data_IF_896494558533
#
_entry.id   IF_896494558533
#
_cell.length_a   1.000
_cell.length_b   1.000
_cell.length_c   1.000
_cell.angle_alpha   90.00
_cell.angle_beta   90.00
_cell.angle_gamma   90.00
#
_symmetry.space_group_name_H-M   'P 1'
#
loop_
_entity.id
_entity.type
_entity.pdbx_description
1 polymer ?
#
# COMPACT_ATOMS: atom_id res chain seq x y z
N UNK A 1 24.18 22.91 -1.15
CA UNK A 1 24.74 22.24 -0.79
C UNK A 1 23.80 21.05 -0.14
N UNK A 2 23.47 20.28 -0.76
CA UNK A 2 22.44 19.45 -0.27
C UNK A 2 23.23 18.08 0.16
N UNK A 3 23.75 18.15 1.33
CA UNK A 3 24.26 17.18 1.94
C UNK A 3 23.11 16.41 2.58
N UNK A 4 22.17 15.53 1.38
CA UNK A 4 21.11 14.68 1.84
C UNK A 4 21.55 13.53 1.61
N UNK A 5 21.97 12.13 2.53
CA UNK A 5 22.86 11.08 2.49
C UNK A 5 21.56 10.07 1.59
N UNK A 6 22.56 10.06 0.39
CA UNK A 6 21.58 9.11 -0.45
C UNK A 6 20.99 7.73 -0.20
N UNK A 7 19.96 7.11 -0.86
CA UNK A 7 19.10 6.44 -0.04
C UNK A 7 19.54 5.04 0.71
N UNK A 8 20.84 4.54 -0.80
CA UNK A 8 21.38 3.66 -0.24
C UNK A 8 22.32 3.70 1.01
N UNK A 9 22.80 5.03 1.39
CA UNK A 9 23.45 5.51 2.42
C UNK A 9 22.75 5.40 3.93
N UNK A 10 21.58 5.54 3.86
CA UNK A 10 20.49 5.65 4.79
C UNK A 10 19.89 4.18 5.06
N UNK A 11 19.58 2.99 3.97
CA UNK A 11 19.39 1.60 4.08
C UNK A 11 20.33 1.13 4.86
N UNK A 12 21.50 1.22 4.36
CA UNK A 12 23.19 0.82 4.72
C UNK A 12 23.12 0.99 6.89
N UNK A 13 23.05 2.23 6.49
CA UNK A 13 23.94 2.85 7.81
C UNK A 13 22.68 3.08 9.27
N UNK A 14 21.55 2.99 9.18
CA UNK A 14 19.72 3.80 9.57
C UNK A 14 20.16 2.37 10.43
N UNK A 15 20.07 0.84 10.18
CA UNK A 15 20.26 -0.40 10.76
C UNK A 15 20.95 -0.23 12.30
N UNK A 16 22.19 0.06 11.87
CA UNK A 16 23.64 0.16 12.64
C UNK A 16 23.55 1.24 13.67
N UNK A 17 23.09 2.09 12.94
CA UNK A 17 22.89 3.78 14.40
C UNK A 17 21.56 3.23 15.39
N UNK A 18 20.23 2.75 14.66
CA UNK A 18 19.55 2.02 15.59
C UNK A 18 20.16 1.10 16.73
N UNK A 19 20.93 0.16 16.41
CA UNK A 19 21.34 -0.66 17.00
C UNK A 19 22.11 -0.09 18.13
N UNK A 20 22.88 0.74 18.01
CA UNK A 20 24.07 1.42 19.21
C UNK A 20 23.44 2.47 20.33
N UNK A 21 22.24 3.41 19.37
CA UNK A 21 21.44 4.03 20.02
C UNK A 21 21.00 3.16 20.97
N UNK A 22 19.88 1.92 20.55
CA UNK A 22 19.29 1.40 21.85
C UNK A 22 20.56 0.40 22.43
N UNK A 23 21.60 -0.08 21.97
CA UNK A 23 22.35 -0.92 23.00
C UNK A 23 23.25 0.33 23.93
N UNK A 24 23.30 1.36 23.65
CA UNK A 24 23.54 2.66 24.37
C UNK A 24 22.98 3.01 25.88
N UNK A 25 21.62 3.15 25.61
CA UNK A 25 19.96 3.33 26.03
C UNK A 25 19.95 2.19 27.71
N UNK A 26 20.32 0.94 26.51
CA UNK A 26 20.50 0.33 27.58
C UNK A 26 21.47 -0.21 28.50
N UNK A 27 22.77 0.38 28.70
CA UNK A 27 23.99 0.12 29.09
C UNK A 27 23.77 1.74 29.94
N UNK A 28 23.00 2.48 29.84
CA UNK A 28 22.51 3.85 30.50
C UNK A 28 21.49 3.82 31.79
N UNK A 29 20.54 2.40 31.51
CA UNK A 29 19.68 2.09 32.72
C UNK A 29 20.17 0.92 33.61
N UNK A 30 21.21 0.25 33.14
CA UNK A 30 21.79 -0.86 33.76
C UNK A 30 22.12 -0.64 35.31
N UNK A 31 22.10 0.47 36.11
CA UNK A 31 22.42 0.89 37.25
C UNK A 31 20.90 0.52 37.85
N UNK A 32 20.03 0.73 37.27
CA UNK A 32 18.47 1.12 37.93
C UNK A 32 17.72 -0.03 37.74
N UNK A 33 17.55 -0.76 39.06
CA UNK A 33 16.84 -1.88 39.31
C UNK A 33 15.53 -2.18 38.65
N UNK A 34 14.88 -1.45 38.77
CA UNK A 34 13.63 -1.46 38.26
C UNK A 34 13.33 -1.23 36.29
N UNK A 35 14.51 -0.99 35.74
CA UNK A 35 14.41 -0.83 34.15
C UNK A 35 15.14 -1.60 33.68
N UNK A 36 16.09 -3.17 34.27
CA UNK A 36 16.61 -4.06 33.83
C UNK A 36 15.98 -5.10 33.52
N UNK A 37 16.17 -5.41 32.07
CA UNK A 37 15.55 -6.37 30.45
C UNK A 37 15.90 -7.85 31.30
N UNK A 38 16.92 -7.96 32.37
CA UNK A 38 17.33 -9.17 32.45
C UNK A 38 18.21 -8.98 34.02
N UNK A 39 17.83 -9.66 34.82
CA UNK A 39 18.44 -9.91 36.30
C UNK A 39 20.03 -10.29 36.50
N UNK A 40 20.46 -9.50 37.69
CA UNK A 40 22.10 -9.92 37.42
C UNK A 40 22.47 -11.14 37.29
N UNK A 41 21.72 -12.04 37.49
CA UNK A 41 22.27 -13.54 38.27
C UNK A 41 21.88 -13.80 36.52
N UNK A 42 21.28 -13.40 35.71
CA UNK A 42 21.37 -14.01 34.49
C UNK A 42 22.26 -13.85 33.78
N UNK A 43 22.76 -12.56 33.83
CA UNK A 43 23.63 -11.41 32.67
C UNK A 43 25.23 -12.35 33.27
N UNK A 44 25.42 -12.83 34.76
CA UNK A 44 26.78 -13.37 35.21
C UNK A 44 26.57 -14.69 34.70
N UNK A 45 25.59 -15.52 34.46
CA UNK A 45 25.48 -17.03 33.97
C UNK A 45 25.43 -16.82 32.40
N UNK A 46 24.48 -16.32 31.79
CA UNK A 46 24.56 -16.37 30.89
C UNK A 46 25.34 -15.63 29.32
N UNK A 47 26.56 -14.30 30.14
CA UNK A 47 27.64 -14.05 29.36
C UNK A 47 29.25 -14.43 29.60
N UNK A 48 29.15 -15.42 28.46
CA UNK A 48 29.99 -16.14 27.96
C UNK A 48 31.65 -15.77 27.94
N UNK A 49 31.38 -14.52 27.50
CA UNK A 49 32.48 -13.37 26.40
C UNK A 49 32.48 -11.92 27.33
N UNK A 50 33.62 -11.50 27.46
CA UNK A 50 33.58 -10.32 27.67
C UNK A 50 33.16 -9.16 26.34
N UNK A 51 33.03 -7.81 27.47
CA UNK A 51 32.18 -6.55 26.77
C UNK A 51 32.58 -6.41 25.47
N UNK A 52 34.32 -6.10 25.81
CA UNK A 52 35.34 -5.84 24.88
C UNK A 52 35.24 -6.79 23.46
N UNK A 53 35.70 -8.30 24.10
CA UNK A 53 35.15 -9.54 22.98
C UNK A 53 33.66 -9.23 22.00
N UNK A 54 32.58 -9.13 22.21
CA UNK A 54 31.33 -8.34 22.11
C UNK A 54 31.32 -7.19 20.97
N UNK A 55 31.67 -6.28 21.14
CA UNK A 55 32.02 -5.21 20.66
C UNK A 55 32.67 -5.45 19.62
N UNK A 56 34.08 -5.81 19.71
CA UNK A 56 34.72 -6.22 18.47
C UNK A 56 33.73 -7.15 17.19
N UNK A 57 33.33 -8.42 17.90
CA UNK A 57 32.61 -9.13 17.11
C UNK A 57 31.24 -8.04 16.80
N UNK A 58 30.59 -7.74 17.00
CA UNK A 58 29.61 -6.43 16.32
C UNK A 58 30.32 -5.20 15.26
N UNK A 59 31.12 -4.65 15.34
CA UNK A 59 31.47 -3.62 14.66
C UNK A 59 32.21 -4.52 13.49
N UNK A 60 33.13 -5.77 13.61
CA UNK A 60 33.73 -6.91 12.42
C UNK A 60 31.94 -6.83 11.78
N UNK A 61 30.93 -8.04 12.17
CA UNK A 61 29.46 -7.98 11.71
C UNK A 61 29.11 -6.91 11.05
N UNK A 62 28.99 -6.07 11.55
CA UNK A 62 28.49 -4.76 11.09
C UNK A 62 29.42 -3.96 9.76
N UNK A 63 30.61 -4.13 9.57
CA UNK A 63 31.55 -3.88 8.88
C UNK A 63 31.63 -4.89 7.62
N UNK A 64 31.35 -6.09 7.89
CA UNK A 64 31.03 -7.16 7.02
C UNK A 64 29.74 -6.83 6.25
N UNK A 65 28.73 -6.85 6.99
CA UNK A 65 27.12 -6.27 6.21
C UNK A 65 27.07 -4.99 5.73
N UNK A 66 27.90 -4.24 6.27
CA UNK A 66 27.84 -2.69 5.53
C UNK A 66 28.86 -3.10 3.72
N UNK A 67 30.08 -3.54 4.08
CA UNK A 67 30.41 -4.46 2.78
C UNK A 67 29.67 -4.91 2.19
N UNK A 68 28.74 -6.15 2.30
CA UNK A 68 28.30 -7.05 1.16
C UNK A 68 27.25 -6.19 1.04
N UNK A 69 26.21 -5.27 1.52
CA UNK A 69 25.24 -4.13 1.04
C UNK A 69 26.06 -3.14 0.11
N UNK A 70 26.99 -2.47 0.67
CA UNK A 70 27.15 -1.84 -0.53
C UNK A 70 27.94 -2.25 -1.81
N UNK A 71 28.10 -3.72 -1.83
CA UNK A 71 28.62 -4.35 -2.78
C UNK A 71 27.67 -4.59 -3.83
N UNK A 72 26.53 -5.49 -3.08
CA UNK A 72 25.47 -5.73 -3.80
C UNK A 72 24.38 -4.70 -4.03
N UNK A 73 24.49 -3.34 -3.79
CA UNK A 73 23.74 -1.96 -4.32
C UNK A 73 24.65 -1.69 -5.45
N UNK A 74 25.91 -1.77 -5.20
CA UNK A 74 27.08 -1.34 -6.62
C UNK A 74 26.78 -2.38 -7.66
N UNK A 75 26.57 -3.37 -7.69
CA UNK A 75 26.24 -4.46 -8.58
C UNK A 75 25.09 -4.33 -9.09
N UNK A 76 24.16 -3.88 -8.11
CA UNK A 76 22.59 -3.98 -8.37
C UNK A 76 22.26 -2.40 -10.09
N UNK A 77 22.89 -1.84 -9.48
CA UNK A 77 23.60 0.18 -9.92
C UNK A 77 24.28 -0.39 -11.19
N UNK A 78 25.39 -1.13 -11.56
CA UNK A 78 26.17 -1.21 -12.25
C UNK A 78 25.79 -1.82 -13.51
N UNK A 79 24.80 -3.08 -13.17
CA UNK A 79 24.04 -3.90 -13.92
C UNK A 79 23.10 -3.53 -14.33
N UNK A 80 22.27 -1.92 -13.63
CA UNK A 80 20.84 -1.66 -14.21
C UNK A 80 20.73 -0.71 -14.07
N UNK A 81 20.67 0.15 -15.12
CA UNK A 81 19.31 1.57 -13.96
C UNK A 81 18.46 1.33 -14.10
N UNK A 82 18.03 1.69 -12.78
CA UNK A 82 16.46 1.51 -11.85
C UNK A 82 15.85 2.26 -11.84
N UNK A 83 14.75 2.68 -12.51
CA UNK A 83 14.21 4.01 -12.48
C UNK A 83 13.48 4.08 -10.93
N UNK A 84 13.32 3.25 -10.02
CA UNK A 84 12.35 3.14 -8.92
C UNK A 84 13.47 4.00 -7.86
N UNK A 85 14.74 4.33 -8.33
CA UNK A 85 15.28 5.31 -7.20
C UNK A 85 15.29 6.90 -8.39
N UNK A 86 14.79 7.21 -9.43
CA UNK A 86 14.74 8.05 -10.25
C UNK A 86 13.37 8.87 -9.60
N UNK A 87 13.35 10.38 -9.34
CA UNK A 87 12.30 10.79 -8.75
C UNK A 87 11.81 11.40 -9.89
N UNK A 88 10.35 12.11 -10.15
CA UNK A 88 9.29 12.81 -11.05
C UNK A 88 10.03 14.08 -11.03
N UNK A 89 9.70 14.47 -12.27
CA UNK A 89 10.29 15.80 -12.77
C UNK A 89 8.25 16.88 -12.34
N UNK A 90 8.36 17.31 -10.96
CA UNK A 90 6.96 17.59 -10.85
C UNK A 90 6.76 19.07 -10.95
N UNK A 91 5.77 19.73 -11.76
CA UNK A 91 6.20 20.81 -11.95
C UNK A 91 5.00 21.78 -11.10
N UNK A 92 4.49 21.35 -10.45
CA UNK A 92 3.62 21.91 -8.85
C UNK A 92 4.41 22.09 -7.61
N UNK A 93 3.77 23.02 -6.92
CA UNK A 93 4.54 23.02 -5.56
C UNK A 93 3.41 22.56 -4.51
N UNK A 94 4.07 22.55 -3.15
CA UNK A 94 3.30 21.71 -1.99
C UNK A 94 1.79 22.25 -1.51
N UNK A 95 1.61 23.35 -2.35
CA UNK A 95 0.25 23.79 -1.93
C UNK A 95 -1.04 23.37 -3.01
N UNK A 96 -0.47 22.88 -3.88
CA UNK A 96 -0.90 21.86 -4.96
C UNK A 96 -1.34 20.56 -4.39
N UNK A 97 -0.76 20.22 -4.23
CA UNK A 97 -0.40 18.98 -3.11
C UNK A 97 -1.52 18.96 -2.37
N UNK A 98 -1.78 19.98 -1.31
CA UNK A 98 -2.55 20.20 -0.26
C UNK A 98 -4.24 20.41 -0.67
N UNK A 99 -4.10 21.14 -1.62
CA UNK A 99 -5.50 21.13 -2.04
C UNK A 99 -6.06 20.42 -3.08
N UNK A 100 -5.37 19.62 -4.01
CA UNK A 100 -6.10 18.69 -4.45
C UNK A 100 -5.98 17.45 -3.64
N UNK A 101 -5.09 17.01 -2.63
CA UNK A 101 -6.01 16.49 -1.75
C UNK A 101 -6.83 16.04 -0.72
N UNK A 102 -6.99 17.41 -0.35
CA UNK A 102 -8.27 18.40 0.03
C UNK A 102 -9.71 17.96 -0.80
N UNK A 103 -9.31 18.74 -1.89
CA UNK A 103 -10.56 18.73 -2.96
C UNK A 103 -10.55 17.35 -2.99
N UNK A 104 -9.88 16.21 -3.54
CA UNK A 104 -10.45 15.23 -3.57
C UNK A 104 -11.29 14.34 -2.49
N UNK A 105 -10.84 14.55 -1.03
CA UNK A 105 -11.63 13.71 0.38
C UNK A 105 -12.73 14.92 0.71
N UNK A 106 -13.09 16.33 0.24
CA UNK A 106 -13.83 17.06 -0.22
C UNK A 106 -15.06 16.22 -1.03
N UNK A 107 -14.49 15.84 -1.66
CA UNK A 107 -15.21 15.74 -3.51
C UNK A 107 -15.83 13.98 -3.01
N UNK A 108 -15.02 13.14 -2.65
CA UNK A 108 -15.79 11.87 -2.20
C UNK A 108 -16.93 12.18 -0.93
N UNK A 109 -16.32 12.90 -0.04
CA UNK A 109 -17.56 12.86 0.85
C UNK A 109 -18.75 14.06 0.73
N UNK A 110 -18.74 14.72 -0.06
CA UNK A 110 -19.91 15.30 -0.68
C UNK A 110 -20.93 14.43 -2.01
N UNK A 111 -20.19 13.70 -2.84
CA UNK A 111 -21.05 12.55 -3.08
C UNK A 111 -21.78 11.79 -2.56
N UNK A 112 -21.08 11.17 -1.30
CA UNK A 112 -21.97 10.27 -0.36
C UNK A 112 -23.14 11.19 0.02
N UNK A 113 -22.98 12.37 0.55
CA UNK A 113 -24.06 13.10 1.33
C UNK A 113 -24.91 13.58 -0.06
N UNK A 114 -24.56 13.93 -1.33
CA UNK A 114 -25.60 14.05 -2.46
C UNK A 114 -26.17 12.91 -2.44
N UNK A 115 -26.15 11.54 -2.81
CA UNK A 115 -26.47 10.21 -2.77
C UNK A 115 -27.67 9.98 -1.88
N UNK A 116 -26.81 10.31 -0.67
CA UNK A 116 -28.21 10.04 0.60
C UNK A 116 -29.37 11.10 0.12
N UNK A 117 -28.95 12.49 0.16
CA UNK A 117 -29.87 13.81 -0.51
C UNK A 117 -30.93 13.12 -1.43
N UNK A 118 -30.48 12.36 -2.73
CA UNK A 118 -30.99 12.19 -3.58
C UNK A 118 -31.71 11.12 -3.77
N UNK A 119 -31.43 10.02 -2.90
CA UNK A 119 -31.99 8.92 -2.64
C UNK A 119 -32.97 8.81 -1.58
N UNK A 120 -32.70 9.76 -0.99
CA UNK A 120 -33.88 10.37 0.00
C UNK A 120 -35.34 11.30 -0.57
N UNK A 121 -34.55 12.00 -1.27
CA UNK A 121 -35.67 12.91 -2.29
C UNK A 121 -36.47 11.78 -3.34
N UNK A 122 -35.96 10.73 -4.11
CA UNK A 122 -36.47 10.49 -4.65
C UNK A 122 -37.67 9.30 -4.07
N UNK A 123 -37.23 8.98 -2.31
CA UNK A 123 -38.33 8.12 -1.82
C UNK A 123 -37.74 6.50 -2.48
N UNK A 124 -36.40 6.70 -2.56
CA UNK A 124 -35.93 5.07 -2.77
C UNK A 124 -35.42 5.14 -1.43
N UNK A 125 -36.35 3.29 -0.95
CA UNK A 125 -35.92 2.95 0.17
C UNK A 125 -34.78 1.93 0.16
N UNK A 126 -33.60 2.21 0.30
CA UNK A 126 -32.55 1.16 0.19
C UNK A 126 -32.52 -0.29 0.46
N UNK A 127 -33.32 -0.11 1.88
CA UNK A 127 -33.35 -1.46 2.20
C UNK A 127 -33.78 -2.41 1.45
N UNK A 128 -35.39 -2.06 0.83
CA UNK A 128 -35.82 -2.62 0.30
C UNK A 128 -35.34 -3.34 -1.02
N UNK A 129 -34.92 -2.82 -1.91
CA UNK A 129 -34.29 -2.92 -2.80
C UNK A 129 -33.64 -4.53 -3.05
N UNK A 130 -33.77 -5.18 -4.48
CA UNK A 130 -33.29 -6.23 -4.70
C UNK A 130 -31.97 -6.44 -4.72
N UNK A 131 -30.98 -7.16 -4.61
CA UNK A 131 -29.40 -7.30 -4.82
C UNK A 131 -28.96 -6.88 -6.35
N UNK A 132 -29.84 -7.25 -7.11
CA UNK A 132 -28.72 -6.36 -8.56
C UNK A 132 -29.41 -5.08 -8.33
N UNK A 133 -30.21 -4.37 -8.22
CA UNK A 133 -30.58 -2.62 -8.16
C UNK A 133 -29.60 -2.10 -7.08
N UNK A 134 -29.43 -2.84 -5.72
CA UNK A 134 -28.24 -2.17 -4.62
C UNK A 134 -26.99 -2.53 -5.64
N UNK A 135 -26.40 -3.17 -6.21
CA UNK A 135 -25.61 -3.70 -7.22
C UNK A 135 -25.54 -2.41 -8.44
N UNK A 136 -26.35 -2.16 -9.00
CA UNK A 136 -26.65 -0.91 -9.79
C UNK A 136 -25.85 -0.17 -9.36
N UNK A 137 -26.98 0.29 -8.07
CA UNK A 137 -26.76 1.93 -7.48
C UNK A 137 -25.41 1.88 -6.92
N UNK A 138 -24.56 1.01 -6.71
CA UNK A 138 -23.20 0.86 -5.95
C UNK A 138 -22.52 1.24 -7.06
N UNK A 139 -22.82 0.60 -8.15
CA UNK A 139 -21.74 0.90 -9.44
C UNK A 139 -22.09 2.33 -10.06
N UNK A 140 -23.03 3.18 -10.32
CA UNK A 140 -23.46 4.17 -10.48
C UNK A 140 -22.91 5.14 -9.03
N UNK A 141 -23.25 5.05 -7.93
CA UNK A 141 -22.21 5.92 -7.37
C UNK A 141 -20.54 5.71 -7.42
N UNK A 142 -19.96 4.79 -7.29
CA UNK A 142 -18.61 4.57 -7.50
C UNK A 142 -18.32 5.03 -9.04
N UNK A 143 -19.23 5.39 -10.03
CA UNK A 143 -18.65 5.66 -11.09
C UNK A 143 -19.29 7.05 -10.97
N UNK A 144 -19.72 8.17 -10.76
CA UNK A 144 -19.85 9.33 -9.69
C UNK A 144 -18.52 9.83 -9.14
N UNK A 145 -18.12 8.43 -7.94
CA UNK A 145 -17.03 9.37 -7.14
C UNK A 145 -15.74 9.02 -8.12
N UNK A 146 -15.82 8.13 -8.80
CA UNK A 146 -14.61 8.53 -9.66
C UNK A 146 -13.94 9.32 -10.51
N UNK A 147 -15.44 9.71 -11.25
CA UNK A 147 -15.53 11.03 -12.59
C UNK A 147 -15.02 12.20 -12.05
N UNK A 148 -15.75 12.27 -10.77
CA UNK A 148 -15.67 13.70 -9.72
C UNK A 148 -14.30 13.52 -9.60
N UNK A 149 -13.86 12.76 -8.66
CA UNK A 149 -12.45 12.94 -7.82
C UNK A 149 -11.28 12.82 -9.19
N UNK A 150 -11.42 12.37 -10.13
CA UNK A 150 -10.46 12.45 -11.39
C UNK A 150 -10.80 13.84 -12.12
N UNK A 151 -11.74 14.57 -11.99
CA UNK A 151 -12.31 15.68 -12.65
C UNK A 151 -11.44 16.69 -11.78
N UNK A 152 -11.44 16.08 -10.33
CA UNK A 152 -10.76 17.30 -9.25
C UNK A 152 -9.33 17.43 -9.46
N UNK A 153 -8.58 16.65 -9.95
CA UNK A 153 -7.07 16.02 -10.48
C UNK A 153 -6.73 16.54 -11.24
N UNK A 154 -7.67 16.09 -12.36
CA UNK A 154 -7.49 16.85 -13.82
C UNK A 154 -7.50 18.70 -13.75
N UNK A 155 -8.26 19.05 -13.43
CA UNK A 155 -9.38 20.57 -12.80
C UNK A 155 -7.97 21.27 -12.47
N UNK A 156 -7.34 20.94 -11.28
CA UNK A 156 -6.37 21.34 -10.22
C UNK A 156 -4.39 21.28 -10.90
N UNK A 157 -4.60 20.09 -11.83
CA UNK A 157 -3.35 19.99 -12.47
C UNK A 157 -3.44 20.49 -14.23
N UNK A 158 -4.61 21.21 -14.66
CA UNK A 158 -4.97 21.26 -16.04
C UNK A 158 -3.80 22.77 -16.58
N UNK A 159 -3.61 23.78 -15.43
CA UNK A 159 -2.51 24.81 -15.54
C UNK A 159 -0.94 24.45 -15.71
N UNK A 160 -0.45 23.11 -15.57
CA UNK A 160 0.56 22.69 -15.74
C UNK A 160 1.32 21.84 -17.21
N UNK A 161 -0.07 21.94 -17.77
CA UNK A 161 0.65 21.29 -19.36
C UNK A 161 1.23 21.73 -20.06
N UNK A 162 2.13 21.67 -21.08
CA UNK A 162 2.31 20.34 -21.14
C UNK A 162 2.90 19.30 -19.55
N UNK A 163 2.59 18.15 -19.32
CA UNK A 163 3.21 17.36 -18.14
C UNK A 163 4.27 16.66 -19.35
N UNK A 164 5.09 16.01 -17.92
CA UNK A 164 5.81 15.30 -18.38
C UNK A 164 5.52 13.57 -18.96
N UNK A 165 6.22 13.18 -19.68
CA UNK A 165 5.28 11.73 -20.05
C UNK A 165 5.41 10.91 -19.42
N UNK A 166 5.85 10.93 -18.21
CA UNK A 166 5.72 9.79 -17.39
C UNK A 166 5.10 10.06 -16.16
N UNK A 167 4.42 11.20 -16.06
CA UNK A 167 3.42 11.61 -15.11
C UNK A 167 2.05 11.24 -15.58
N UNK A 168 0.97 10.19 -14.65
CA UNK A 168 -0.37 9.65 -15.73
C UNK A 168 0.00 8.73 -16.73
N UNK A 169 0.94 8.39 -16.78
CA UNK A 169 1.02 7.70 -17.95
C UNK A 169 0.46 6.29 -18.12
N UNK A 170 0.27 6.28 -19.59
CA UNK A 170 -1.07 4.85 -19.72
C UNK A 170 -0.40 4.47 -21.02
N UNK A 171 0.84 3.22 -20.85
CA UNK A 171 2.05 2.82 -22.29
C UNK A 171 1.28 1.52 -22.52
N UNK A 172 0.61 1.38 -23.29
CA UNK A 172 -0.09 -0.27 -23.49
C UNK A 172 0.99 -0.87 -24.61
N UNK A 173 2.43 -0.09 -25.27
CA UNK A 173 3.53 -1.03 -25.81
C UNK A 173 4.36 -1.64 -24.77
N UNK A 174 5.03 -2.51 -25.74
CA UNK A 174 6.01 -3.88 -24.99
C UNK A 174 5.45 -4.67 -23.51
N UNK A 175 4.16 -4.94 -23.81
CA UNK A 175 3.95 -5.13 -22.52
C UNK A 175 4.55 -6.53 -21.55
N UNK A 176 5.57 -7.15 -22.32
CA UNK A 176 6.05 -8.49 -21.15
C UNK A 176 7.61 -7.93 -21.85
N UNK A 177 7.95 -6.73 -22.16
CA UNK A 177 9.59 -6.11 -22.02
C UNK A 177 9.98 -6.89 -20.54
N UNK A 178 11.57 -6.92 -20.82
CA UNK A 178 11.94 -7.52 -18.98
C UNK A 178 12.41 -6.38 -17.87
N UNK A 179 13.06 -5.06 -18.91
CA UNK A 179 12.92 -4.27 -17.93
C UNK A 179 11.50 -3.31 -17.59
N UNK A 180 10.50 -2.98 -18.73
CA UNK A 180 9.33 -2.09 -18.23
C UNK A 180 8.03 -2.11 -18.41
N UNK A 181 8.17 -3.88 -18.88
CA UNK A 181 6.84 -4.34 -19.58
C UNK A 181 5.76 -4.20 -18.15
N UNK A 182 4.97 -3.43 -18.48
CA UNK A 182 3.44 -3.45 -17.56
C UNK A 182 2.72 -4.81 -17.36
N UNK A 183 2.81 -5.67 -17.95
CA UNK A 183 2.12 -6.60 -17.74
C UNK A 183 2.64 -7.84 -17.34
N UNK A 184 4.12 -8.07 -17.59
CA UNK A 184 5.00 -8.60 -16.89
C UNK A 184 5.41 -8.41 -15.19
N UNK A 185 5.62 -7.12 -15.09
CA UNK A 185 5.69 -6.45 -13.56
C UNK A 185 4.34 -6.77 -13.09
N UNK A 186 3.28 -6.58 -13.86
CA UNK A 186 1.73 -6.47 -12.70
C UNK A 186 1.95 -8.01 -12.42
N UNK A 187 2.17 -9.21 -13.37
CA UNK A 187 2.60 -10.31 -12.64
C UNK A 187 3.20 -10.94 -11.79
N UNK A 188 4.15 -10.36 -12.21
CA UNK A 188 5.44 -10.65 -11.19
C UNK A 188 4.97 -9.60 -9.54
N UNK A 189 4.36 -8.50 -9.88
CA UNK A 189 4.09 -7.91 -8.74
C UNK A 189 2.92 -8.52 -8.08
N UNK A 190 1.78 -8.84 -8.43
CA UNK A 190 0.47 -9.70 -8.03
C UNK A 190 1.16 -10.97 -7.05
N UNK A 191 2.19 -11.80 -7.74
CA UNK A 191 2.72 -13.29 -7.23
C UNK A 191 3.23 -12.42 -5.68
N UNK A 192 4.35 -11.60 -6.08
CA UNK A 192 5.23 -11.06 -4.84
C UNK A 192 4.11 -10.38 -3.56
N UNK A 193 2.57 -9.45 -4.08
CA UNK A 193 2.08 -9.19 -3.10
C UNK A 193 1.28 -9.98 -2.32
N UNK A 194 1.02 -11.31 -2.55
CA UNK A 194 0.73 -12.82 -2.35
C UNK A 194 1.13 -13.53 -1.31
N UNK A 195 2.70 -13.38 -1.69
CA UNK A 195 3.78 -14.12 -0.81
C UNK A 195 3.84 -13.22 0.37
N UNK A 196 4.31 -11.70 0.28
CA UNK A 196 4.26 -10.87 1.12
C UNK A 196 3.16 -10.53 2.01
N UNK A 197 1.80 -10.88 1.70
CA UNK A 197 0.71 -10.29 2.52
C UNK A 197 0.94 -12.35 3.28
N UNK A 198 0.71 -13.09 2.72
CA UNK A 198 0.79 -14.38 3.17
C UNK A 198 1.66 -14.65 4.52
N UNK A 199 2.67 -13.95 4.23
CA UNK A 199 3.85 -13.82 5.32
C UNK A 199 3.45 -12.80 6.76
N UNK A 200 3.12 -12.07 6.02
CA UNK A 200 2.62 -10.80 7.64
C UNK A 200 1.54 -11.31 7.88
N UNK A 201 0.57 -11.91 7.64
CA UNK A 201 -0.33 -12.81 8.20
C UNK A 201 0.08 -14.20 9.28
N UNK A 202 0.70 -14.77 8.64
CA UNK A 202 1.79 -15.67 10.01
C UNK A 202 2.70 -14.68 10.58
N UNK A 203 2.76 -13.73 10.25
CA UNK A 203 3.90 -12.99 10.96
C UNK A 203 2.96 -12.58 12.35
N UNK A 204 2.18 -11.66 12.11
CA UNK A 204 1.07 -11.43 13.00
C UNK A 204 0.52 -12.37 14.16
N UNK A 205 0.22 -14.00 13.47
CA UNK A 205 -0.44 -14.66 14.04
C UNK A 205 0.62 -15.53 14.93
N UNK A 206 2.06 -15.46 14.67
CA UNK A 206 3.13 -16.11 15.28
C UNK A 206 3.17 -15.04 16.99
N UNK A 207 2.82 -13.48 16.57
CA UNK A 207 3.53 -12.32 17.70
C UNK A 207 2.30 -12.26 18.62
N UNK A 208 0.49 -12.23 18.26
CA UNK A 208 -0.44 -12.29 18.86
C UNK A 208 -1.12 -13.25 19.54
N UNK A 209 -0.70 -14.59 18.71
CA UNK A 209 -1.31 -15.54 19.73
C UNK A 209 -3.04 -15.35 18.86
N UNK A 210 -3.27 -14.78 18.65
CA UNK A 210 -4.59 -15.11 17.98
C UNK A 210 -4.97 -14.22 16.30
N UNK A 211 -5.46 -14.67 15.55
CA UNK A 211 -5.80 -14.18 14.12
C UNK A 211 -6.51 -12.84 13.73
N UNK A 212 -5.81 -11.81 13.93
CA UNK A 212 -6.57 -10.25 13.97
C UNK A 212 -7.87 -10.50 13.60
N UNK A 213 -9.25 -10.02 14.41
CA UNK A 213 -10.28 -10.03 14.19
C UNK A 213 -9.94 -8.77 13.05
N UNK A 214 -10.18 -9.41 11.85
CA UNK A 214 -9.96 -8.15 10.38
C UNK A 214 -11.87 -7.41 10.88
N UNK A 215 -11.52 -6.41 10.95
CA UNK A 215 -13.11 -5.76 10.93
C UNK A 215 -13.70 -5.69 9.94
N UNK A 216 -14.53 -6.92 9.84
CA UNK A 216 -15.20 -7.37 8.68
C UNK A 216 -16.35 -6.47 7.59
N UNK A 217 -16.28 -4.99 8.41
CA UNK A 217 -17.39 -3.94 7.72
C UNK A 217 -17.51 -3.56 6.22
N UNK A 218 -16.27 -3.79 5.03
CA UNK A 218 -16.52 -2.92 4.29
C UNK A 218 -17.33 -4.72 3.44
N UNK A 219 -16.47 -5.70 3.83
CA UNK A 219 -17.04 -6.59 3.12
C UNK A 219 -17.77 -7.34 3.55
N UNK A 220 -18.30 -6.86 4.86
CA UNK A 220 -20.13 -7.43 5.27
C UNK A 220 -21.43 -6.52 4.41
N UNK A 221 -21.13 -5.21 4.24
CA UNK A 221 -22.17 -4.51 3.18
C UNK A 221 -21.86 -5.47 1.69
N UNK A 222 -20.43 -6.09 1.07
CA UNK A 222 -20.89 -6.65 0.10
C UNK A 222 -21.26 -8.18 0.07
N UNK A 223 -20.96 -8.87 1.19
CA UNK A 223 -21.73 -10.01 1.53
C UNK A 223 -22.72 -10.42 0.93
N UNK A 224 -24.07 -9.68 1.04
CA UNK A 224 -25.45 -10.21 0.52
C UNK A 224 -25.40 -9.94 -0.89
N UNK A 225 -24.73 -8.89 -1.89
CA UNK A 225 -24.54 -9.43 -3.01
C UNK A 225 -23.78 -10.20 -3.64
N UNK A 226 -22.91 -10.33 -3.00
CA UNK A 226 -22.05 -11.95 -3.53
C UNK A 226 -22.09 -13.26 -3.90
N UNK A 227 -22.62 -13.34 -5.27
CA UNK A 227 -22.97 -14.62 -6.11
C UNK A 227 -24.55 -14.66 -5.30
N UNK A 228 -25.14 -13.31 -5.54
CA UNK A 228 -26.82 -12.97 -5.67
C UNK A 228 -27.02 -13.86 -7.05
N UNK A 229 -26.64 -12.72 -7.84
CA UNK A 229 -26.69 -13.45 -9.34
C UNK A 229 -25.09 -12.85 -10.01
N UNK A 230 -25.89 -12.92 -11.13
CA UNK A 230 -24.32 -12.70 -12.09
C UNK A 230 -24.43 -11.54 -12.58
N UNK A 231 -25.51 -10.69 -12.69
CA UNK A 231 -25.54 -9.49 -12.84
C UNK A 231 -25.09 -8.46 -11.27
N UNK A 232 -25.36 -8.63 -9.95
CA UNK A 232 -24.73 -8.65 -9.21
C UNK A 232 -23.42 -8.37 -9.33
N UNK A 233 -23.15 -9.58 -9.56
CA UNK A 233 -21.50 -9.78 -9.68
C UNK A 233 -20.55 -9.02 -10.67
N UNK A 234 -20.98 -8.98 -11.62
CA UNK A 234 -20.72 -8.34 -12.80
C UNK A 234 -20.49 -7.15 -12.22
N UNK A 235 -21.74 -6.63 -11.64
CA UNK A 235 -21.47 -5.27 -11.34
C UNK A 235 -20.22 -4.56 -10.33
N UNK A 236 -20.31 -5.82 -9.13
CA UNK A 236 -19.28 -5.47 -7.98
C UNK A 236 -17.74 -5.90 -8.45
N UNK A 237 -17.96 -6.72 -9.86
CA UNK A 237 -16.38 -6.92 -10.73
C UNK A 237 -16.25 -5.38 -10.95
N UNK A 238 -17.01 -4.67 -11.40
CA UNK A 238 -16.87 -3.52 -12.11
C UNK A 238 -16.58 -2.81 -11.31
N UNK A 239 -17.04 -2.51 -10.25
CA UNK A 239 -17.06 -1.53 -9.07
C UNK A 239 -15.24 -1.61 -8.73
N UNK A 240 -15.34 -2.88 -8.10
CA UNK A 240 -13.74 -3.40 -7.39
C UNK A 240 -12.32 -3.39 -8.38
N UNK A 241 -12.71 -4.31 -9.76
CA UNK A 241 -11.62 -4.48 -10.40
C UNK A 241 -11.73 -3.42 -11.22
N UNK A 242 -12.52 -2.35 -11.66
CA UNK A 242 -12.23 -1.00 -12.46
C UNK A 242 -12.39 -0.06 -12.02
N UNK A 243 -13.47 0.65 -11.52
CA UNK A 243 -13.38 1.96 -11.27
C UNK A 243 -12.72 2.58 -9.85
N UNK A 244 -12.93 1.49 -8.64
CA UNK A 244 -12.14 1.91 -7.48
C UNK A 244 -10.15 1.93 -7.92
N UNK A 245 -9.99 0.50 -8.54
CA UNK A 245 -8.87 0.60 -9.35
C UNK A 245 -8.17 2.15 -9.76
N UNK A 246 -8.86 2.31 -10.75
CA UNK A 246 -8.65 3.47 -11.87
C UNK A 246 -8.68 4.89 -10.94
N UNK A 247 -9.51 5.02 -10.08
CA UNK A 247 -9.63 6.07 -9.50
C UNK A 247 -8.53 5.64 -8.10
N UNK A 248 -8.42 5.08 -7.78
CA UNK A 248 -7.19 4.95 -6.24
C UNK A 248 -5.77 4.61 -7.10
N UNK A 249 -5.38 4.36 -7.73
CA UNK A 249 -4.18 4.52 -8.41
C UNK A 249 -3.54 6.03 -9.04
N UNK A 250 -4.27 6.56 -9.75
CA UNK A 250 -4.49 7.68 -10.15
C UNK A 250 -4.34 8.42 -8.68
N UNK A 251 -4.93 8.45 -7.88
CA UNK A 251 -5.01 9.70 -6.62
C UNK A 251 -3.53 9.10 -5.80
N UNK A 252 -3.36 7.96 -5.72
CA UNK A 252 -2.23 7.41 -4.56
C UNK A 252 -1.14 7.90 -5.36
N UNK A 253 -0.80 7.09 -6.55
CA UNK A 253 0.54 6.37 -7.37
C UNK A 253 0.65 7.76 -8.70
N UNK A 254 -0.27 8.09 -9.21
CA UNK A 254 -0.24 9.01 -10.33
C UNK A 254 -0.39 10.37 -9.67
N UNK A 255 -1.00 10.98 -8.63
CA UNK A 255 -0.80 12.31 -8.06
C UNK A 255 0.11 12.28 -6.63
N UNK A 256 -0.41 11.65 -5.42
CA UNK A 256 -0.14 11.66 -4.18
C UNK A 256 1.69 11.30 -4.39
N UNK A 257 2.23 9.79 -4.59
CA UNK A 257 3.37 9.31 -4.56
C UNK A 257 3.94 10.00 -5.12
N UNK A 258 4.17 10.10 -6.38
CA UNK A 258 4.72 11.11 -7.94
C UNK A 258 4.90 12.45 -7.32
N UNK A 259 3.88 13.26 -6.67
CA UNK A 259 4.25 14.50 -6.16
C UNK A 259 5.01 14.29 -4.98
N UNK A 260 5.26 13.78 -4.12
CA UNK A 260 6.22 13.31 -2.71
C UNK A 260 7.38 13.79 -3.01
N UNK A 261 7.45 12.96 -4.33
CA UNK A 261 9.29 12.73 -4.90
C UNK A 261 9.84 14.15 -5.06
N UNK A 262 9.25 14.97 -5.16
CA UNK A 262 9.87 16.37 -5.10
C UNK A 262 10.83 16.64 -4.14
N UNK A 263 10.00 16.07 -2.96
CA UNK A 263 11.13 17.03 -1.89
C UNK A 263 11.91 15.13 -0.95
N UNK A 264 10.91 14.22 -1.20
CA UNK A 264 11.43 13.09 -0.70
C UNK A 264 11.91 11.79 -1.49
N UNK A 265 13.07 11.17 -0.88
CA UNK A 265 13.14 9.92 -1.80
C UNK A 265 11.94 9.17 -2.62
N UNK A 266 12.14 8.54 -4.20
CA UNK A 266 11.03 7.67 -4.44
C UNK A 266 10.54 6.31 -3.25
N UNK A 267 11.53 6.03 -2.50
CA UNK A 267 11.62 4.89 -1.14
C UNK A 267 10.56 5.07 -0.18
N UNK A 268 10.55 6.46 -0.03
CA UNK A 268 10.10 6.82 1.54
C UNK A 268 8.65 7.63 0.54
N UNK A 269 8.62 8.09 -0.48
CA UNK A 269 7.13 8.69 -0.95
C UNK A 269 6.06 7.32 -1.54
N UNK A 270 6.68 6.16 -2.15
CA UNK A 270 5.99 4.58 -2.00
C UNK A 270 5.26 4.61 -0.58
N UNK A 271 6.24 4.48 0.58
CA UNK A 271 5.81 3.94 2.00
C UNK A 271 4.55 5.27 2.39
N UNK A 272 5.06 6.28 2.57
CA UNK A 272 3.92 7.21 2.55
C UNK A 272 2.52 7.04 1.83
N UNK A 273 2.39 7.16 0.81
CA UNK A 273 1.92 7.14 -0.06
C UNK A 273 1.08 5.57 0.24
N UNK A 274 1.24 4.75 -0.05
CA UNK A 274 0.81 3.40 1.12
C UNK A 274 0.01 3.27 2.20
N UNK A 275 1.02 4.34 3.34
CA UNK A 275 0.11 4.67 4.35
C UNK A 275 -1.50 5.20 4.07
N UNK A 276 -1.00 6.23 3.55
CA UNK A 276 -2.11 7.47 2.97
C UNK A 276 -3.28 6.40 2.31
N UNK A 277 -2.84 5.37 1.31
CA UNK A 277 -3.80 4.75 0.96
C UNK A 277 -4.47 3.39 2.01
N UNK A 278 -3.87 3.15 3.01
CA UNK A 278 -4.20 1.80 3.83
C UNK A 278 -4.89 2.79 5.00
N UNK A 279 -4.76 3.98 5.47
CA UNK A 279 -5.81 4.72 6.21
C UNK A 279 -7.16 5.06 6.18
N UNK A 280 -6.89 5.54 4.37
CA UNK A 280 -8.24 6.17 3.38
C UNK A 280 -9.15 5.24 3.22
N UNK A 281 -8.92 3.56 3.79
CA UNK A 281 -9.97 2.58 3.58
C UNK A 281 -10.68 2.53 5.68
N UNK A 282 -10.09 3.61 6.18
CA UNK A 282 -10.58 3.65 7.88
C UNK A 282 -11.28 2.02 8.10
N UNK A 283 -10.01 0.99 7.83
CA UNK A 283 -10.25 0.13 8.51
C UNK A 283 -8.98 -0.52 9.26
N UNK A 284 -9.36 -0.32 10.00
CA UNK A 284 -7.77 -0.52 11.46
C UNK A 284 -7.26 -1.95 10.99
N UNK A 285 -8.18 -3.02 11.02
CA UNK A 285 -7.57 -4.48 10.77
C UNK A 285 -7.44 -4.75 9.76
N UNK A 286 -7.17 -3.95 8.59
CA UNK A 286 -6.30 -4.28 7.60
C UNK A 286 -5.36 -3.32 6.97
N UNK A 287 -5.55 -2.68 7.99
CA UNK A 287 -4.33 -1.60 7.78
C UNK A 287 -2.75 -2.61 7.24
N UNK A 288 -2.15 -3.71 7.95
CA UNK A 288 -1.10 -4.52 7.26
C UNK A 288 -0.93 -5.19 5.94
N UNK A 289 -2.22 -5.55 5.71
CA UNK A 289 -2.58 -6.02 4.41
C UNK A 289 -2.54 -5.16 3.58
N UNK A 290 -3.42 -4.15 3.39
CA UNK A 290 -3.06 -3.04 2.44
C UNK A 290 -2.38 -2.06 2.46
N UNK A 291 -1.67 -1.80 3.30
CA UNK A 291 0.01 -0.90 3.75
C UNK A 291 0.58 -2.08 2.85
N UNK A 292 0.74 -3.69 2.94
CA UNK A 292 1.51 -4.36 1.77
C UNK A 292 1.17 -4.38 0.57
N UNK A 293 0.27 -4.78 -0.04
CA UNK A 293 -0.15 -4.54 -1.34
C UNK A 293 -0.08 -2.79 -1.97
N UNK A 294 -0.06 -1.83 -0.54
CA UNK A 294 -0.04 -0.74 -1.64
C UNK A 294 1.27 -0.22 -1.42
N UNK A 295 2.10 -0.78 -0.77
CA UNK A 295 3.98 -0.18 -1.17
C UNK A 295 4.37 -1.53 -2.21
N UNK A 296 3.72 -2.45 -2.23
CA UNK A 296 3.83 -3.36 -4.25
C UNK A 296 3.55 -2.77 -4.96
N UNK A 297 2.15 -1.71 -4.82
CA UNK A 297 1.69 -1.02 -5.90
C UNK A 297 2.72 0.29 -6.50
N UNK A 298 3.07 0.33 -5.37
CA UNK A 298 3.91 1.91 -5.42
C UNK A 298 5.71 1.50 -5.88
N UNK A 299 6.00 0.43 -5.67
CA UNK A 299 7.34 -0.03 -6.09
C UNK A 299 7.06 -0.56 -7.37
N UNK A 300 6.23 -0.84 -8.33
CA UNK A 300 6.04 -1.50 -9.58
C UNK A 300 5.67 -0.23 -10.28
N UNK A 301 4.97 0.58 -10.33
CA UNK A 301 5.23 2.17 -10.51
C UNK A 301 5.83 3.10 -10.65
N UNK A 302 6.63 2.85 -9.44
CA UNK A 302 8.39 3.75 -9.83
C UNK A 302 9.50 2.95 -10.47
N UNK A 303 9.24 1.64 -10.21
CA UNK A 303 10.15 0.62 -11.71
C UNK A 303 9.24 0.58 -13.42
N UNK A 304 7.95 0.64 -13.33
CA UNK A 304 7.43 0.74 -14.81
C UNK A 304 7.25 1.82 -15.40
N UNK A 305 6.77 3.45 -14.60
CA UNK A 305 6.69 4.26 -15.30
C UNK A 305 4.77 4.63 -15.59
N UNK A 306 4.12 3.50 -15.06
CA UNK A 306 3.31 2.99 -16.01
C UNK A 306 1.93 2.79 -15.28
N UNK A 307 1.13 3.44 -15.01
CA UNK A 307 -0.31 3.23 -14.32
C UNK A 307 -1.08 1.89 -14.71
N UNK A 308 -0.70 1.37 -16.02
CA UNK A 308 -1.12 -0.09 -15.80
C UNK A 308 -1.15 -0.98 -15.01
N UNK A 309 0.32 -1.02 -14.86
CA UNK A 309 1.29 -1.77 -13.63
C UNK A 309 0.30 -2.17 -12.42
N UNK A 310 0.14 -1.07 -12.01
CA UNK A 310 -0.41 -1.03 -10.28
C UNK A 310 -2.07 -1.29 -10.54
N UNK A 311 -2.66 -0.58 -11.79
CA UNK A 311 -3.91 -0.71 -11.29
C UNK A 311 -4.74 -2.27 -12.15
N UNK A 312 -3.68 -2.79 -13.32
CA UNK A 312 -3.63 -4.18 -13.19
C UNK A 312 -3.48 -4.88 -11.94
N UNK A 313 -2.89 -4.75 -10.90
CA UNK A 313 -2.29 -5.83 -9.77
C UNK A 313 -2.84 -5.80 -8.89
N UNK A 314 -3.90 -4.57 -8.70
CA UNK A 314 -5.07 -3.98 -7.94
C UNK A 314 -6.23 -4.34 -8.31
N UNK A 315 -6.83 -4.51 -9.40
CA UNK A 315 -8.05 -4.59 -10.58
C UNK A 315 -7.73 -6.59 -10.51
N UNK A 316 -6.71 -6.92 -10.48
CA UNK A 316 -6.76 -8.76 -10.45
C UNK A 316 -7.02 -9.29 -8.79
N UNK A 317 -6.61 -8.56 -7.23
CA UNK A 317 -6.36 -8.50 -5.80
C UNK A 317 -7.84 -8.42 -5.90
N UNK A 318 -8.72 -7.27 -6.30
CA UNK A 318 -9.79 -7.22 -6.08
C UNK A 318 -10.82 -7.82 -6.33
N UNK A 319 -10.83 -8.08 -8.38
CA UNK A 319 -11.85 -8.47 -8.68
C UNK A 319 -11.47 -10.93 -8.13
N UNK A 320 -10.34 -10.45 -7.77
CA UNK A 320 -9.65 -12.03 -7.63
C UNK A 320 -10.84 -12.86 -6.25
N UNK A 321 -10.56 -11.87 -5.28
CA UNK A 321 -11.30 -12.01 -3.70
C UNK A 321 -12.76 -12.06 -4.37
N UNK A 322 -13.61 -11.32 -4.59
CA UNK A 322 -15.22 -11.43 -5.42
C UNK A 322 -15.57 -12.62 -6.36
N UNK A 323 -14.33 -12.74 -6.97
CA UNK A 323 -15.00 -14.13 -8.01
C UNK A 323 -15.13 -15.30 -7.18
N UNK A 324 -13.52 -15.72 -6.03
CA UNK A 324 -13.45 -16.63 -5.38
C UNK A 324 -14.38 -16.70 -3.89
N UNK A 325 -15.16 -15.42 -3.54
CA UNK A 325 -15.83 -14.96 -2.67
C UNK A 325 -17.02 -15.99 -3.44
N UNK A 326 -17.77 -15.62 -4.61
CA UNK A 326 -18.69 -15.92 -5.28
C UNK A 326 -18.50 -17.36 -5.74
N UNK A 327 -17.44 -17.58 -5.56
CA UNK A 327 -17.45 -19.09 -6.29
C UNK A 327 -17.59 -20.10 -4.88
N UNK A 328 -17.24 -19.88 -3.78
CA UNK A 328 -17.54 -20.34 -2.36
C UNK A 328 -19.21 -20.39 -1.89
N UNK A 329 -19.27 -19.10 -2.27
CA UNK A 329 -21.11 -19.16 -1.86
C UNK A 329 -22.30 -20.19 -2.57
N UNK A 330 -21.66 -19.94 -4.42
CA UNK A 330 -22.49 -20.58 -4.94
C UNK A 330 -22.34 -22.30 -4.56
N UNK A 331 -21.53 -22.84 -4.12
CA UNK A 331 -20.79 -23.88 -3.62
C UNK A 331 -21.83 -24.25 -1.87
N UNK A 332 -22.10 -23.39 -1.81
CA UNK A 332 -22.92 -23.39 -0.55
C UNK A 332 -22.25 -23.50 0.83
N UNK A 333 -20.97 -23.09 1.22
CA UNK A 333 -20.25 -22.46 2.03
C UNK A 333 -20.71 -20.87 2.39
N UNK A 334 -21.01 -21.04 3.90
CA UNK A 334 -21.47 -19.44 4.57
C UNK A 334 -20.03 -18.79 4.68
N UNK A 335 -20.38 -17.94 3.47
CA UNK A 335 -19.32 -17.22 4.04
C UNK A 335 -18.85 -16.30 5.36
N UNK A 336 -19.84 -15.95 5.98
CA UNK A 336 -19.92 -15.87 7.31
C UNK A 336 -19.36 -16.61 8.63
N UNK A 337 -19.75 -17.92 8.29
CA UNK A 337 -19.29 -18.98 8.78
C UNK A 337 -17.56 -19.05 8.90
N UNK A 338 -17.00 -18.72 7.41
CA UNK A 338 -15.78 -18.93 6.89
C UNK A 338 -14.67 -17.42 7.86
N UNK A 339 -15.72 -16.18 7.58
CA UNK A 339 -15.35 -15.26 8.29
C UNK A 339 -15.22 -15.26 9.60
N UNK A 340 -16.23 -15.58 10.31
CA UNK A 340 -15.88 -15.44 11.48
C UNK A 340 -15.01 -16.72 13.04
N UNK A 341 -14.26 -17.26 12.10
CA UNK A 341 -13.73 -18.11 12.68
C UNK A 341 -14.52 -18.89 13.54
N UNK A 342 -14.10 -20.63 13.55
CA UNK A 342 -14.46 -21.52 14.36
C UNK A 342 -14.40 -21.27 15.99
#
# INVERSE_FOLDING_TARGET
MENFMSDELLGTFAPILVYWVYSGIYVLLSPFENYRLHPKKDEHVKNLVSKRTVVRGVLLQQALQAAVAVILFSIILLCFEWPIFERWDVPWEGQTVVLTMIACGISFVLTGFVEASVTSYLGIQIVNLGADEKAELLFVDQFIVTAVVLGVIYGLTKSFQPLPDDIFCYNWKEPFNLQKGWLLWAVLGIVVAFLAIALTGAALALFNGETPEREKDALIILLPLIGSSSISTAYLVGITGVLAPVLEETLFRGFLMVTLTKWLPTSVSVIISAAAFALAHLTPGEFPQLFVLGTALGFTYAHTRNLLTPITIHALWNSGVILILTFLQLQGYYISNLLQGS
#
